data_IF_377281537017
#
_entry.id   IF_377281537017
#
_cell.length_a   1.000
_cell.length_b   1.000
_cell.length_c   1.000
_cell.angle_alpha   90.00
_cell.angle_beta   90.00
_cell.angle_gamma   90.00
#
_symmetry.space_group_name_H-M   'P 1'
#
loop_
_entity.id
_entity.type
_entity.pdbx_description
1 polymer ?
#
# COMPACT_ATOMS: atom_id res chain seq x y z
N UNK A 1 8.19 33.27 -9.76
CA UNK A 1 8.21 32.01 -10.27
C UNK A 1 9.03 31.44 -11.08
N UNK A 2 9.84 31.82 -12.52
CA UNK A 2 10.77 30.91 -13.11
C UNK A 2 11.86 30.86 -11.89
N UNK A 3 12.61 31.65 -10.94
CA UNK A 3 13.43 30.94 -10.12
C UNK A 3 13.14 29.80 -9.35
N UNK A 4 11.54 30.05 -8.76
CA UNK A 4 11.36 28.85 -7.64
C UNK A 4 11.56 27.27 -8.55
N UNK A 5 10.56 27.70 -9.70
CA UNK A 5 10.88 26.94 -10.72
C UNK A 5 12.51 25.91 -10.97
N UNK A 6 13.28 27.02 -11.01
CA UNK A 6 14.61 26.32 -11.38
C UNK A 6 14.75 25.95 -9.95
N UNK A 7 14.35 26.38 -9.17
CA UNK A 7 15.17 25.89 -7.65
C UNK A 7 15.00 24.43 -7.35
N UNK A 8 13.35 24.20 -7.59
CA UNK A 8 12.94 23.00 -7.49
C UNK A 8 13.22 21.92 -8.31
N UNK A 9 13.57 22.53 -9.71
CA UNK A 9 13.78 21.45 -10.78
C UNK A 9 15.05 20.60 -9.91
N UNK A 10 16.23 21.51 -9.59
CA UNK A 10 17.35 21.53 -9.28
C UNK A 10 17.37 20.79 -7.86
N UNK A 11 16.86 20.73 -7.11
CA UNK A 11 16.22 19.97 -5.69
C UNK A 11 15.65 18.26 -6.17
N UNK A 12 14.89 18.29 -7.44
CA UNK A 12 14.64 17.16 -8.18
C UNK A 12 15.89 16.51 -8.97
N UNK A 13 16.50 16.80 -9.33
CA UNK A 13 17.75 16.41 -9.90
C UNK A 13 18.63 16.16 -8.93
N UNK A 14 18.78 16.45 -7.91
CA UNK A 14 19.85 16.19 -6.71
C UNK A 14 19.85 14.98 -6.29
N UNK A 15 18.53 15.23 -5.22
CA UNK A 15 17.28 13.83 -5.20
C UNK A 15 17.54 12.68 -5.79
N UNK A 16 17.25 12.29 -7.39
CA UNK A 16 17.54 11.59 -8.41
C UNK A 16 18.84 11.34 -8.19
N UNK A 17 19.67 12.19 -8.68
CA UNK A 17 21.56 11.67 -8.82
C UNK A 17 21.74 10.94 -7.08
N UNK A 18 21.28 11.25 -6.18
CA UNK A 18 21.84 10.54 -4.80
C UNK A 18 21.03 9.67 -4.84
N UNK A 19 19.58 9.14 -5.25
CA UNK A 19 19.25 8.08 -5.00
C UNK A 19 19.93 6.96 -6.35
N UNK A 20 20.43 7.35 -7.57
CA UNK A 20 21.29 6.82 -8.54
C UNK A 20 22.70 5.89 -7.72
N UNK A 21 22.84 6.87 -6.89
CA UNK A 21 24.20 6.64 -6.43
C UNK A 21 24.09 5.69 -5.27
N UNK A 22 23.35 6.08 -4.60
CA UNK A 22 22.84 5.03 -3.41
C UNK A 22 22.15 3.50 -3.77
N UNK A 23 21.64 3.40 -5.23
CA UNK A 23 20.96 1.92 -5.83
C UNK A 23 22.70 1.51 -6.31
N UNK A 24 23.27 2.12 -6.60
CA UNK A 24 24.30 1.62 -7.40
C UNK A 24 25.44 1.18 -6.26
N UNK A 25 25.66 1.77 -5.19
CA UNK A 25 26.29 1.06 -4.09
C UNK A 25 25.84 0.05 -3.48
N UNK A 26 24.43 0.40 -3.59
CA UNK A 26 23.20 -1.04 -2.79
C UNK A 26 23.66 -2.59 -3.82
N UNK A 27 23.95 -2.12 -5.16
CA UNK A 27 24.19 -3.21 -6.17
C UNK A 27 26.05 -4.13 -5.87
N UNK A 28 26.62 -3.08 -5.84
CA UNK A 28 27.70 -3.23 -5.54
C UNK A 28 27.92 -3.99 -4.13
N UNK A 29 27.47 -3.44 -3.18
CA UNK A 29 27.67 -4.42 -1.92
C UNK A 29 27.39 -5.66 -2.19
N UNK A 30 25.80 -5.88 -3.00
CA UNK A 30 25.18 -7.27 -2.87
C UNK A 30 25.83 -8.17 -3.80
N UNK A 31 26.74 -7.82 -5.22
CA UNK A 31 27.64 -8.03 -5.64
C UNK A 31 28.98 -8.67 -4.85
N UNK A 32 29.14 -8.03 -4.30
CA UNK A 32 30.33 -8.53 -3.28
C UNK A 32 30.06 -9.41 -2.07
N UNK A 33 28.79 -9.38 -1.46
CA UNK A 33 28.71 -10.41 -0.36
C UNK A 33 28.02 -12.04 -1.27
N UNK A 34 27.48 -11.71 -2.74
CA UNK A 34 27.44 -12.88 -3.67
C UNK A 34 28.63 -13.54 -4.17
N UNK A 35 29.49 -12.47 -4.07
CA UNK A 35 31.15 -13.58 -4.25
C UNK A 35 31.66 -14.01 -3.35
N UNK A 36 31.27 -13.26 -1.86
CA UNK A 36 32.07 -14.06 -0.77
C UNK A 36 31.23 -15.04 -0.23
N UNK A 37 29.95 -15.45 -0.71
CA UNK A 37 29.40 -16.65 0.03
C UNK A 37 29.72 -17.60 -1.73
N UNK A 38 29.70 -17.18 -2.47
CA UNK A 38 30.53 -18.31 -3.32
C UNK A 38 31.92 -18.76 -2.83
N UNK A 39 32.42 -17.83 -2.88
CA UNK A 39 34.12 -18.43 -2.12
C UNK A 39 33.96 -19.04 -0.65
N UNK A 40 32.91 -18.93 0.21
CA UNK A 40 32.30 -19.64 1.36
C UNK A 40 32.06 -21.01 1.22
N UNK A 41 31.64 -20.78 0.20
CA UNK A 41 30.53 -22.38 -0.52
C UNK A 41 31.73 -23.19 -1.12
N UNK A 42 32.78 -22.60 -2.13
CA UNK A 42 33.51 -23.32 -2.59
C UNK A 42 34.42 -24.16 -1.50
N UNK A 43 34.98 -23.50 -0.56
CA UNK A 43 35.66 -23.45 0.81
C UNK A 43 35.30 -24.74 1.46
N UNK A 44 34.31 -24.81 2.02
CA UNK A 44 33.45 -25.46 2.31
C UNK A 44 33.40 -27.17 2.09
N UNK A 45 33.21 -26.87 0.64
CA UNK A 45 33.14 -28.10 0.01
C UNK A 45 34.70 -28.46 -0.56
N UNK A 46 35.36 -27.94 -0.44
CA UNK A 46 36.86 -27.89 -0.65
C UNK A 46 37.36 -28.94 0.81
N UNK A 47 36.88 -28.51 1.64
CA UNK A 47 37.15 -29.16 3.39
C UNK A 47 36.62 -30.59 3.62
N UNK A 48 35.17 -30.82 2.62
CA UNK A 48 34.52 -31.61 2.71
C UNK A 48 34.97 -32.90 1.83
N UNK A 49 35.69 -32.53 0.87
CA UNK A 49 36.69 -33.27 -0.18
C UNK A 49 37.74 -33.90 0.55
N UNK A 50 38.19 -32.80 1.10
CA UNK A 50 39.75 -33.67 1.74
C UNK A 50 39.25 -33.73 3.30
N UNK A 51 38.15 -34.00 4.31
CA UNK A 51 37.76 -34.68 4.77
C UNK A 51 37.03 -36.32 4.22
N UNK A 52 37.13 -36.14 3.56
CA UNK A 52 36.32 -37.57 3.07
C UNK A 52 37.40 -37.69 2.52
N UNK A 53 38.79 -37.67 1.91
CA UNK A 53 39.82 -38.28 1.39
C UNK A 53 41.04 -38.51 2.38
N UNK A 54 40.64 -37.82 3.83
CA UNK A 54 41.30 -38.22 4.83
C UNK A 54 40.69 -39.40 5.66
N UNK A 55 39.54 -39.70 5.77
CA UNK A 55 38.81 -40.77 6.55
C UNK A 55 39.17 -41.75 5.56
N UNK A 56 38.76 -42.02 4.29
CA UNK A 56 39.40 -42.61 3.70
C UNK A 56 40.40 -43.66 3.73
N UNK A 57 41.50 -43.10 4.44
CA UNK A 57 42.73 -43.57 4.62
C UNK A 57 43.00 -44.39 5.97
N UNK A 58 42.07 -44.07 7.31
CA UNK A 58 41.96 -44.54 8.29
C UNK A 58 40.86 -45.77 9.08
N UNK A 59 39.87 -46.13 8.00
CA UNK A 59 38.85 -46.48 9.19
C UNK A 59 37.94 -47.03 8.07
N UNK A 60 37.11 -48.24 7.18
CA UNK A 60 36.48 -48.79 6.60
C UNK A 60 35.63 -47.79 6.03
N UNK A 61 35.71 -48.15 4.63
CA UNK A 61 35.33 -46.90 4.18
C UNK A 61 33.70 -46.28 4.02
N UNK A 62 33.47 -45.23 3.89
CA UNK A 62 31.96 -44.85 3.31
C UNK A 62 31.35 -45.63 2.07
N UNK A 63 30.55 -46.73 2.66
CA UNK A 63 30.04 -47.12 1.60
C UNK A 63 30.10 -46.97 0.43
N UNK A 64 29.86 -47.70 -1.06
CA UNK A 64 29.81 -46.54 -2.19
C UNK A 64 28.36 -45.78 -2.25
N UNK A 65 27.48 -46.40 -1.83
CA UNK A 65 26.36 -45.70 -1.70
C UNK A 65 26.23 -44.52 -1.19
N UNK A 66 27.02 -44.53 0.38
CA UNK A 66 26.54 -43.14 0.79
C UNK A 66 27.74 -41.72 -0.42
N UNK A 67 28.40 -42.60 -1.30
CA UNK A 67 29.63 -41.40 -1.69
C UNK A 67 28.11 -41.00 -2.71
N UNK A 68 27.20 -42.21 -3.63
CA UNK A 68 26.68 -42.15 -4.10
C UNK A 68 25.87 -41.16 -3.79
N UNK A 69 24.83 -41.20 -2.83
CA UNK A 69 23.76 -40.12 -1.87
C UNK A 69 24.33 -38.98 -1.92
N UNK A 70 25.56 -38.43 -1.48
CA UNK A 70 26.26 -37.43 -1.84
C UNK A 70 26.31 -36.70 -2.77
N UNK A 71 26.53 -37.35 -3.89
CA UNK A 71 26.37 -37.01 -5.08
C UNK A 71 25.50 -36.47 -5.71
N UNK A 72 24.48 -37.42 -5.22
CA UNK A 72 22.83 -36.73 -5.94
C UNK A 72 22.68 -35.58 -4.96
N UNK A 73 22.43 -35.78 -3.41
CA UNK A 73 22.18 -34.50 -3.26
C UNK A 73 23.11 -33.08 -4.09
N UNK A 74 24.83 -33.47 -3.65
CA UNK A 74 25.38 -32.24 -4.69
C UNK A 74 24.44 -31.50 -5.87
N UNK A 75 23.98 -32.77 -6.68
CA UNK A 75 23.39 -32.43 -8.14
C UNK A 75 21.94 -31.85 -7.94
N UNK A 76 20.93 -32.16 -6.82
CA UNK A 76 20.06 -31.51 -6.54
C UNK A 76 20.04 -30.22 -5.94
N UNK A 77 21.40 -29.69 -5.11
CA UNK A 77 21.92 -28.53 -4.94
C UNK A 77 21.96 -27.21 -6.18
N UNK A 78 22.54 -27.88 -6.94
CA UNK A 78 23.31 -27.31 -7.77
C UNK A 78 21.90 -27.29 -8.83
N UNK A 79 20.98 -28.02 -9.33
CA UNK A 79 20.10 -27.70 -9.56
C UNK A 79 19.06 -26.64 -9.07
N UNK A 80 18.36 -26.61 -7.77
CA UNK A 80 18.24 -26.02 -7.20
C UNK A 80 18.82 -24.14 -7.20
N UNK A 81 19.79 -24.29 -6.76
CA UNK A 81 20.87 -22.74 -7.09
C UNK A 81 21.01 -22.82 -8.51
N UNK A 82 20.52 -23.26 -9.62
CA UNK A 82 20.74 -22.70 -10.99
C UNK A 82 18.90 -22.52 -10.90
N UNK A 83 18.00 -22.93 -10.74
CA UNK A 83 16.81 -22.38 -10.80
C UNK A 83 16.09 -20.91 -9.63
N UNK A 84 17.39 -20.81 -8.73
CA UNK A 84 16.87 -19.90 -7.47
C UNK A 84 17.58 -18.77 -8.68
N UNK A 85 19.09 -18.65 -9.37
CA UNK A 85 19.76 -17.63 -10.30
C UNK A 85 18.77 -17.55 -11.42
N UNK A 86 17.79 -18.27 -12.13
CA UNK A 86 16.95 -18.07 -13.12
C UNK A 86 15.69 -17.73 -12.47
N UNK A 87 15.20 -17.80 -11.46
CA UNK A 87 14.26 -16.89 -11.01
C UNK A 87 14.65 -15.73 -10.54
N UNK A 88 15.69 -15.26 -10.01
CA UNK A 88 16.28 -14.16 -9.51
C UNK A 88 16.80 -12.63 -11.16
N UNK A 89 16.91 -13.67 -12.31
CA UNK A 89 17.22 -13.48 -13.08
C UNK A 89 15.98 -12.75 -13.75
N UNK A 90 14.58 -13.55 -14.22
CA UNK A 90 13.56 -13.63 -14.07
C UNK A 90 12.66 -12.57 -13.52
N UNK A 91 12.74 -12.09 -12.19
CA UNK A 91 12.31 -11.16 -11.30
C UNK A 91 13.18 -9.91 -11.61
N UNK A 92 14.46 -9.70 -11.83
CA UNK A 92 15.16 -8.23 -12.04
C UNK A 92 15.14 -7.79 -13.76
N UNK A 93 14.71 -9.19 -14.57
CA UNK A 93 13.93 -8.86 -15.54
C UNK A 93 12.49 -8.01 -16.14
N UNK A 94 11.47 -8.58 -15.24
CA UNK A 94 10.44 -8.03 -14.81
C UNK A 94 10.19 -6.21 -14.28
N UNK A 95 11.38 -6.41 -13.37
CA UNK A 95 11.60 -5.27 -12.79
C UNK A 95 11.78 -4.02 -13.69
N UNK A 96 12.67 -4.26 -14.51
CA UNK A 96 13.53 -3.10 -15.49
C UNK A 96 12.21 -3.28 -16.34
N UNK A 97 11.61 -4.22 -16.96
CA UNK A 97 10.64 -3.99 -17.87
C UNK A 97 9.34 -3.16 -16.96
N UNK A 98 9.06 -3.18 -15.84
CA UNK A 98 8.19 -2.51 -15.28
C UNK A 98 8.86 -1.35 -15.00
N UNK A 99 10.39 -0.73 -14.59
CA UNK A 99 10.55 0.62 -14.42
C UNK A 99 10.59 1.38 -15.94
N UNK A 100 11.02 0.64 -17.02
CA UNK A 100 10.72 1.35 -18.41
C UNK A 100 9.61 1.66 -19.06
N UNK A 101 8.31 0.53 -18.42
CA UNK A 101 6.72 1.27 -18.52
C UNK A 101 6.29 2.69 -17.34
N UNK A 102 7.08 2.71 -16.22
CA UNK A 102 6.70 3.75 -15.55
C UNK A 102 7.35 4.69 -15.84
N UNK A 103 8.71 4.98 -16.87
CA UNK A 103 8.73 5.76 -17.35
C UNK A 103 8.40 6.55 -18.47
N UNK A 104 7.92 5.75 -18.98
CA UNK A 104 7.25 5.95 -20.48
C UNK A 104 5.95 6.48 -20.09
N UNK A 105 5.23 6.22 -19.14
CA UNK A 105 4.46 6.62 -18.30
C UNK A 105 4.26 8.15 -17.89
N UNK A 106 5.09 8.40 -17.12
CA UNK A 106 5.92 9.89 -16.94
C UNK A 106 6.04 10.49 -17.65
N UNK A 107 6.73 9.82 -19.03
CA UNK A 107 7.14 10.94 -20.37
C UNK A 107 5.84 11.72 -20.97
N UNK A 108 4.89 10.41 -21.12
CA UNK A 108 3.45 10.56 -21.33
C UNK A 108 3.10 11.48 -20.73
N UNK A 109 3.05 11.60 -19.33
CA UNK A 109 2.38 12.84 -18.55
C UNK A 109 2.81 14.20 -18.70
N UNK A 110 4.40 14.27 -18.50
CA UNK A 110 5.04 15.24 -18.98
C UNK A 110 4.58 16.30 -20.42
N UNK A 111 4.89 15.31 -21.16
CA UNK A 111 3.88 15.90 -22.63
C UNK A 111 2.35 16.08 -22.21
N UNK A 112 1.83 15.77 -21.84
CA UNK A 112 0.30 16.17 -21.67
C UNK A 112 0.05 17.46 -20.82
N UNK A 113 1.17 17.45 -20.23
CA UNK A 113 1.42 18.71 -19.06
C UNK A 113 1.86 19.78 -19.81
N UNK A 114 3.08 20.09 -20.49
CA UNK A 114 3.40 20.92 -21.65
C UNK A 114 2.11 21.40 -22.36
N UNK A 115 1.73 20.21 -22.98
CA UNK A 115 0.56 20.96 -24.17
C UNK A 115 -0.46 21.21 -23.60
N UNK A 116 -0.87 20.77 -22.63
CA UNK A 116 -2.08 22.14 -21.60
C UNK A 116 -1.29 23.45 -21.28
N UNK A 117 0.04 23.70 -20.73
CA UNK A 117 0.77 24.81 -20.30
C UNK A 117 0.48 25.97 -22.00
N UNK A 118 0.97 24.63 -23.36
CA UNK A 118 0.78 25.28 -24.30
C UNK A 118 -0.58 25.82 -24.91
N UNK A 119 -1.63 25.26 -24.32
CA UNK A 119 -2.93 25.42 -24.55
C UNK A 119 -3.04 26.92 -23.59
N UNK A 120 -3.17 26.65 -22.40
CA UNK A 120 -2.69 27.85 -21.20
C UNK A 120 -2.85 28.95 -21.96
N UNK A 121 -1.31 28.81 -22.43
CA UNK A 121 -0.94 30.03 -23.40
C UNK A 121 -1.09 30.89 -24.07
N UNK A 122 -1.71 30.37 -25.26
CA UNK A 122 -2.06 30.47 -26.19
C UNK A 122 -3.83 31.28 -25.89
N UNK A 123 -4.44 30.58 -24.76
CA UNK A 123 -5.55 31.10 -24.55
C UNK A 123 -5.49 32.54 -23.84
N UNK A 124 -4.15 32.83 -22.91
CA UNK A 124 -4.37 33.90 -22.37
C UNK A 124 -3.52 34.89 -23.26
N UNK A 125 -3.20 34.96 -24.61
CA UNK A 125 -2.92 35.73 -25.78
C UNK A 125 -4.10 36.11 -26.29
N UNK A 126 -4.59 35.10 -26.73
CA UNK A 126 -6.00 35.08 -27.22
C UNK A 126 -6.85 36.21 -26.68
N UNK A 127 -7.15 35.75 -25.08
CA UNK A 127 -7.64 37.17 -24.35
C UNK A 127 -7.26 38.09 -24.13
N UNK A 128 -6.18 38.48 -23.87
CA UNK A 128 -5.29 39.62 -24.19
C UNK A 128 -5.23 40.65 -25.54
N UNK A 129 -5.11 39.68 -26.68
CA UNK A 129 -6.29 40.38 -27.93
C UNK A 129 -7.01 40.65 -27.79
N UNK A 130 -8.16 40.05 -27.63
CA UNK A 130 -9.68 40.47 -27.03
C UNK A 130 -10.02 41.36 -26.08
N UNK A 131 -8.58 41.74 -24.95
CA UNK A 131 -9.15 42.68 -24.33
C UNK A 131 -8.64 43.72 -25.27
N UNK A 132 -7.61 44.10 -26.20
CA UNK A 132 -7.15 45.23 -26.67
C UNK A 132 -8.25 45.67 -27.97
N UNK A 133 -8.56 44.58 -28.38
CA UNK A 133 -9.80 45.17 -29.26
C UNK A 133 -11.26 45.78 -28.78
N UNK A 134 -11.64 44.78 -27.46
CA UNK A 134 -12.44 46.12 -26.17
C UNK A 134 -12.54 46.88 -26.25
N UNK A 135 -10.97 47.51 -25.84
CA UNK A 135 -10.46 48.58 -25.20
C UNK A 135 -10.66 49.80 -26.64
N UNK A 136 -10.12 49.06 -27.96
CA UNK A 136 -10.21 50.09 -28.80
C UNK A 136 -11.50 50.45 -29.44
N UNK A 137 -12.60 49.41 -29.46
CA UNK A 137 -13.93 49.53 -29.72
C UNK A 137 -15.02 50.55 -28.53
N UNK A 138 -14.09 50.63 -27.17
CA UNK A 138 -14.33 51.47 -26.34
C UNK A 138 -14.42 53.42 -26.44
N UNK A 139 -13.10 53.42 -27.54
CA UNK A 139 -11.92 54.88 -28.05
C UNK A 139 -13.38 54.71 -28.81
N UNK A 140 -13.91 54.07 -29.71
CA UNK A 140 -14.39 54.48 -31.07
C UNK A 140 -15.76 54.59 -30.74
N UNK A 141 -16.37 54.23 -29.69
CA UNK A 141 -17.47 54.27 -29.08
C UNK A 141 -17.83 56.09 -28.52
N UNK A 142 -16.46 55.54 -27.40
CA UNK A 142 -16.45 57.56 -26.78
C UNK A 142 -16.30 58.71 -28.26
N UNK A 143 -15.10 58.52 -28.94
CA UNK A 143 -14.80 59.13 -29.80
C UNK A 143 -16.81 59.74 -31.08
N UNK A 144 -17.18 58.81 -31.00
CA UNK A 144 -18.53 59.17 -32.03
C UNK A 144 -19.65 59.64 -31.32
N UNK A 145 -19.74 59.26 -29.80
CA UNK A 145 -20.62 60.41 -28.80
C UNK A 145 -19.99 61.35 -28.97
N UNK A 146 -19.01 62.11 -28.57
CA UNK A 146 -18.25 63.24 -28.99
C UNK A 146 -18.80 64.46 -30.28
N UNK A 147 -18.41 63.25 -31.31
CA UNK A 147 -18.99 63.96 -32.53
C UNK A 147 -20.29 64.12 -32.71
N UNK A 148 -21.26 63.24 -32.08
CA UNK A 148 -22.58 63.49 -31.82
C UNK A 148 -23.27 64.62 -31.69
N UNK A 149 -22.54 64.78 -30.11
CA UNK A 149 -22.51 65.88 -28.93
C UNK A 149 -21.76 67.28 -29.99
N UNK A 150 -21.04 67.11 -30.28
CA UNK A 150 -20.51 68.22 -31.19
C UNK A 150 -21.26 68.58 -32.44
N UNK A 151 -21.72 68.18 -33.18
CA UNK A 151 -22.71 68.02 -34.23
C UNK A 151 -24.49 68.61 -33.58
N UNK A 152 -24.65 67.93 -32.47
CA UNK A 152 -25.76 68.35 -31.63
C UNK A 152 -25.68 69.92 -31.47
N UNK A 153 -24.76 70.42 -31.20
CA UNK A 153 -24.26 71.76 -30.69
C UNK A 153 -24.39 72.77 -31.51
N UNK A 154 -23.63 72.06 -32.79
CA UNK A 154 -23.31 72.88 -34.33
C UNK A 154 -24.91 73.09 -35.10
N UNK A 155 -25.44 72.16 -34.80
CA UNK A 155 -26.72 72.36 -35.30
C UNK A 155 -28.02 73.40 -34.21
N UNK A 156 -27.71 73.05 -33.36
CA UNK A 156 -28.27 74.18 -32.41
C UNK A 156 -27.73 75.65 -32.51
N UNK A 157 -26.64 76.16 -32.61
CA UNK A 157 -25.85 77.33 -33.00
C UNK A 157 -26.48 77.90 -34.27
N UNK A 158 -26.85 76.63 -35.25
CA UNK A 158 -27.88 77.14 -37.00
C UNK A 158 -29.27 77.19 -36.70
N UNK A 159 -29.87 76.86 -36.05
CA UNK A 159 -30.92 77.18 -35.62
C UNK A 159 -31.38 78.21 -35.17
N UNK A 160 -30.27 79.34 -34.10
CA UNK A 160 -30.38 80.08 -33.92
C UNK A 160 -31.25 81.42 -34.52
N UNK A 161 -30.64 81.07 -36.19
CA UNK A 161 -30.63 82.46 -37.47
C UNK A 161 -31.83 82.61 -38.51
N UNK A 162 -32.95 81.23 -38.15
CA UNK A 162 -34.46 81.55 -39.54
C UNK A 162 -35.46 81.99 -38.72
N UNK A 163 -35.62 83.01 -38.02
CA UNK A 163 -37.01 83.78 -37.38
C UNK A 163 -37.61 83.88 -38.70
N UNK A 164 -38.67 83.00 -39.20
CA UNK A 164 -40.16 82.84 -39.84
C UNK A 164 -40.40 81.44 -40.69
N UNK A 165 -41.02 81.17 -39.70
CA UNK A 165 -41.29 79.82 -40.13
C UNK A 165 -42.24 79.62 -38.34
N UNK A 166 -43.08 80.31 -37.79
CA UNK A 166 -43.43 80.28 -36.75
C UNK A 166 -44.53 79.03 -36.37
N UNK A 167 -45.43 79.13 -37.01
CA UNK A 167 -46.50 78.10 -37.23
C UNK A 167 -46.37 76.38 -37.40
N UNK A 168 -46.16 76.08 -38.42
CA UNK A 168 -45.82 75.00 -39.08
C UNK A 168 -44.55 73.95 -38.25
N UNK A 169 -43.70 75.01 -37.51
CA UNK A 169 -42.20 74.23 -36.94
C UNK A 169 -43.01 73.90 -35.44
N UNK A 170 -43.78 75.34 -35.09
CA UNK A 170 -44.63 74.69 -33.74
C UNK A 170 -45.63 73.45 -33.67
N UNK A 171 -46.08 73.39 -34.67
CA UNK A 171 -46.90 71.91 -34.61
C UNK A 171 -45.94 71.06 -34.90
N UNK A 172 -45.14 70.84 -35.93
CA UNK A 172 -44.20 69.68 -35.98
C UNK A 172 -43.38 69.69 -34.84
N UNK A 173 -43.34 70.39 -34.26
CA UNK A 173 -42.47 70.35 -33.05
C UNK A 173 -43.52 69.78 -31.64
N UNK A 174 -45.15 70.02 -31.76
CA UNK A 174 -45.89 69.50 -30.73
C UNK A 174 -46.09 68.28 -31.15
N UNK A 175 -46.01 67.54 -32.32
CA UNK A 175 -46.22 66.56 -32.88
C UNK A 175 -45.15 65.44 -32.34
N UNK A 176 -43.82 66.13 -32.67
CA UNK A 176 -42.38 65.20 -32.06
C UNK A 176 -42.77 65.19 -30.88
N UNK A 177 -43.21 66.21 -29.91
CA UNK A 177 -43.22 65.94 -28.28
C UNK A 177 -44.26 64.63 -27.67
N UNK A 178 -45.50 64.58 -28.81
CA UNK A 178 -46.24 63.62 -28.45
C UNK A 178 -45.37 62.75 -28.70
N UNK A 179 -44.40 62.57 -30.02
CA UNK A 179 -44.33 61.58 -30.35
C UNK A 179 -43.22 60.71 -29.36
N UNK A 180 -42.43 61.94 -28.78
CA UNK A 180 -41.54 61.58 -27.75
C UNK A 180 -41.96 61.13 -26.57
N UNK A 181 -43.21 61.41 -26.25
CA UNK A 181 -43.62 60.91 -25.01
C UNK A 181 -44.18 59.47 -25.13
N UNK A 182 -44.91 59.40 -26.44
CA UNK A 182 -45.13 57.83 -26.66
C UNK A 182 -44.39 57.04 -26.08
N UNK A 183 -42.99 57.48 -27.29
CA UNK A 183 -41.52 56.74 -27.26
C UNK A 183 -41.08 56.35 -25.83
N UNK A 184 -41.31 57.54 -24.93
CA UNK A 184 -40.92 57.31 -23.67
C UNK A 184 -41.61 56.37 -22.67
N UNK A 185 -43.04 56.20 -23.30
CA UNK A 185 -43.98 55.35 -22.26
C UNK A 185 -44.00 54.10 -23.00
N UNK A 186 -43.37 54.14 -24.63
CA UNK A 186 -42.95 52.49 -24.56
C UNK A 186 -41.99 51.64 -24.31
N UNK A 187 -40.69 52.73 -24.02
CA UNK A 187 -39.45 52.41 -23.38
C UNK A 187 -39.52 51.97 -22.12
N UNK A 188 -40.67 52.79 -21.12
CA UNK A 188 -40.96 52.40 -19.72
C UNK A 188 -41.81 50.90 -19.90
N UNK A 189 -42.39 50.59 -20.51
CA UNK A 189 -43.12 49.70 -20.87
C UNK A 189 -41.99 48.34 -20.92
N UNK A 190 -41.33 48.51 -21.98
CA UNK A 190 -40.29 47.49 -21.88
C UNK A 190 -39.29 47.16 -21.71
N UNK A 191 -38.89 48.31 -20.59
CA UNK A 191 -37.58 48.22 -19.13
C UNK A 191 -38.75 47.36 -18.30
N UNK A 192 -39.88 47.77 -18.15
CA UNK A 192 -40.33 46.69 -16.70
C UNK A 192 -40.45 45.06 -17.54
N UNK A 193 -41.34 45.29 -18.94
CA UNK A 193 -41.07 43.71 -19.11
C UNK A 193 -39.69 43.01 -19.33
N UNK A 194 -38.75 44.02 -19.69
CA UNK A 194 -37.61 43.36 -19.20
C UNK A 194 -36.91 42.95 -18.01
N UNK A 195 -37.31 43.69 -16.84
CA UNK A 195 -36.99 43.69 -15.59
C UNK A 195 -37.86 42.25 -15.07
N UNK A 196 -39.26 42.34 -15.53
CA UNK A 196 -39.95 41.09 -14.87
C UNK A 196 -39.50 39.75 -15.40
N UNK A 197 -39.16 40.06 -16.74
CA UNK A 197 -38.86 38.81 -17.77
C UNK A 197 -37.26 37.64 -16.81
N UNK A 198 -36.77 39.05 -16.78
CA UNK A 198 -35.14 38.45 -16.15
C UNK A 198 -35.10 38.29 -14.59
N UNK A 199 -36.11 38.44 -13.83
CA UNK A 199 -36.19 38.39 -12.45
C UNK A 199 -37.42 36.89 -12.44
N UNK A 200 -38.26 36.95 -13.49
CA UNK A 200 -38.93 35.57 -13.87
C UNK A 200 -37.72 33.89 -14.48
N UNK A 201 -37.10 34.31 -15.45
CA UNK A 201 -36.02 33.35 -15.51
C UNK A 201 -34.83 33.48 -14.83
N UNK A 202 -34.45 34.20 -13.63
CA UNK A 202 -33.95 33.66 -12.55
C UNK A 202 -34.09 33.04 -11.49
N UNK A 203 -35.73 32.97 -11.11
CA UNK A 203 -36.38 32.33 -10.03
C UNK A 203 -36.42 31.33 -10.57
N UNK A 204 -36.86 30.91 -11.91
CA UNK A 204 -36.84 29.76 -12.53
C UNK A 204 -35.59 29.12 -12.59
N UNK A 205 -34.47 29.54 -12.82
CA UNK A 205 -32.97 29.18 -12.73
C UNK A 205 -32.63 28.49 -11.62
N UNK A 206 -33.37 29.29 -10.53
CA UNK A 206 -32.69 29.31 -9.07
C UNK A 206 -33.95 27.89 -8.70
N UNK A 207 -34.79 27.37 -9.35
CA UNK A 207 -35.64 27.08 -8.89
C UNK A 207 -35.16 25.47 -9.31
N UNK A 208 -34.73 24.99 -10.37
CA UNK A 208 -33.54 24.10 -11.42
C UNK A 208 -32.99 23.93 -10.25
N UNK A 209 -31.90 24.86 -9.92
CA UNK A 209 -30.73 24.46 -9.45
C UNK A 209 -30.69 24.08 -7.89
N UNK A 210 -32.43 24.23 -6.95
CA UNK A 210 -32.86 23.72 -6.07
C UNK A 210 -32.89 22.52 -6.10
N UNK A 211 -33.57 22.23 -6.86
CA UNK A 211 -33.75 20.67 -7.45
C UNK A 211 -32.88 19.67 -7.67
N UNK A 212 -32.37 20.48 -8.22
CA UNK A 212 -30.79 19.42 -8.71
C UNK A 212 -29.99 19.69 -7.38
N UNK A 213 -29.50 20.09 -6.60
CA UNK A 213 -28.95 20.04 -5.16
C UNK A 213 -30.01 19.25 -4.24
N UNK A 214 -31.11 18.87 -4.79
CA UNK A 214 -31.95 18.22 -3.43
C UNK A 214 -32.04 16.68 -4.12
N UNK A 215 -32.16 16.60 -5.49
CA UNK A 215 -31.73 15.33 -5.88
C UNK A 215 -30.11 14.67 -5.63
N UNK A 216 -28.92 15.57 -6.40
CA UNK A 216 -27.97 15.39 -5.59
C UNK A 216 -27.65 14.94 -3.89
N UNK A 217 -28.47 15.84 -3.10
CA UNK A 217 -28.45 15.27 -1.92
C UNK A 217 -29.24 14.23 -1.43
N UNK A 218 -30.12 13.67 -2.11
CA UNK A 218 -30.62 12.66 -2.32
C UNK A 218 -30.32 11.30 -2.49
N UNK A 219 -29.37 11.41 -3.42
CA UNK A 219 -28.36 10.42 -3.75
C UNK A 219 -27.09 10.40 -3.09
N UNK A 220 -26.63 11.11 -2.66
CA UNK A 220 -25.54 11.27 -1.79
C UNK A 220 -26.13 10.24 -0.33
N UNK A 221 -27.14 10.82 0.15
CA UNK A 221 -27.54 9.39 1.00
C UNK A 221 -28.01 8.47 0.35
N UNK A 222 -27.92 7.98 -0.69
CA UNK A 222 -28.20 6.48 -0.90
C UNK A 222 -27.26 5.78 -1.00
N UNK A 223 -25.91 6.82 -1.59
CA UNK A 223 -24.09 6.35 -1.68
C UNK A 223 -23.89 6.12 -0.01
N UNK A 224 -23.69 7.15 0.81
CA UNK A 224 -23.70 6.82 2.04
C UNK A 224 -24.75 5.73 2.62
N UNK A 225 -26.00 5.25 2.44
CA UNK A 225 -26.11 3.82 3.18
C UNK A 225 -25.89 2.57 2.61
N UNK A 226 -25.39 2.95 1.40
CA UNK A 226 -24.96 1.49 0.67
C UNK A 226 -23.09 1.20 0.79
N UNK A 227 -22.41 2.53 1.15
CA UNK A 227 -21.01 2.33 1.84
C UNK A 227 -21.26 1.82 2.91
N UNK A 228 -22.19 2.01 4.03
CA UNK A 228 -22.05 1.49 5.15
C UNK A 228 -22.50 -0.18 5.34
N UNK A 229 -23.57 -0.03 4.16
CA UNK A 229 -24.15 -2.29 4.28
C UNK A 229 -22.41 -2.61 3.86
N UNK A 230 -21.76 -2.14 2.85
CA UNK A 230 -20.19 -2.26 1.90
C UNK A 230 -19.54 -2.81 3.42
N UNK A 231 -19.27 -1.29 3.96
CA UNK A 231 -18.29 -1.64 5.36
C UNK A 231 -19.16 -2.77 6.49
N UNK A 232 -20.21 -3.06 6.59
CA UNK A 232 -20.55 -4.35 7.71
C UNK A 232 -20.34 -5.61 6.95
N UNK A 233 -20.83 -5.44 5.41
CA UNK A 233 -20.09 -6.73 4.71
C UNK A 233 -18.58 -7.19 4.90
N UNK A 234 -18.35 -6.07 4.98
CA UNK A 234 -16.74 -6.03 4.63
C UNK A 234 -16.34 -6.55 6.28
N UNK A 235 -16.82 -6.29 7.40
CA UNK A 235 -16.02 -6.69 8.33
C UNK A 235 -16.63 -8.16 8.81
N UNK A 236 -18.01 -8.54 8.45
CA UNK A 236 -18.00 -9.79 8.61
C UNK A 236 -17.48 -11.12 7.76
N UNK A 237 -16.76 -10.23 6.49
CA UNK A 237 -15.99 -10.83 5.87
C UNK A 237 -14.44 -11.64 6.59
N UNK A 238 -14.03 -10.26 7.37
CA UNK A 238 -13.06 -10.15 7.74
C UNK A 238 -12.71 -11.00 9.36
N UNK A 239 -13.94 -11.07 9.89
CA UNK A 239 -14.06 -11.81 10.80
C UNK A 239 -14.08 -13.33 10.26
N UNK A 240 -14.75 -13.66 9.28
CA UNK A 240 -15.15 -15.09 9.05
C UNK A 240 -14.03 -15.34 8.46
N UNK A 241 -13.09 -14.37 7.65
CA UNK A 241 -11.64 -15.05 7.74
C UNK A 241 -10.28 -15.14 8.59
N UNK A 242 -10.95 -14.58 9.48
CA UNK A 242 -9.82 -14.92 11.13
C UNK A 242 -9.97 -16.42 11.50
N UNK A 243 -11.37 -16.44 11.44
CA UNK A 243 -11.91 -17.60 11.74
C UNK A 243 -11.38 -18.95 10.96
N UNK A 244 -11.51 -18.75 10.05
CA UNK A 244 -11.20 -19.82 9.11
C UNK A 244 -9.73 -20.26 9.05
N UNK A 245 -8.61 -19.18 9.57
CA UNK A 245 -7.24 -19.00 9.58
C UNK A 245 -7.10 -19.58 10.77
N UNK A 246 -7.80 -19.51 11.97
CA UNK A 246 -7.55 -19.95 12.96
C UNK A 246 -8.30 -21.33 13.18
N UNK A 247 -9.47 -21.76 12.45
CA UNK A 247 -9.23 -23.33 12.19
C UNK A 247 -8.41 -24.03 11.31
N UNK A 248 -7.97 -23.77 10.34
CA UNK A 248 -6.76 -24.06 9.45
C UNK A 248 -5.09 -23.70 10.44
N UNK A 249 -5.09 -23.37 11.10
CA UNK A 249 -3.87 -23.43 12.05
C UNK A 249 -4.51 -24.74 12.82
N UNK A 250 -5.26 -24.49 13.56
CA UNK A 250 -5.65 -25.66 14.47
C UNK A 250 -5.82 -27.20 13.86
N UNK A 251 -5.91 -27.12 12.56
CA UNK A 251 -6.04 -28.47 11.80
C UNK A 251 -4.70 -28.33 11.45
N UNK A 252 -3.90 -27.75 10.95
CA UNK A 252 -2.03 -27.95 10.86
C UNK A 252 -1.34 -28.49 11.95
N UNK A 253 -2.15 -28.26 13.26
CA UNK A 253 -1.28 -28.16 14.98
C UNK A 253 -1.75 -29.92 15.08
N UNK A 254 -3.18 -30.46 14.03
CA UNK A 254 -3.64 -31.69 14.75
C UNK A 254 -2.70 -32.65 13.82
N UNK A 255 -2.84 -32.27 12.42
CA UNK A 255 -1.61 -32.90 11.53
C UNK A 255 -0.16 -33.31 12.37
N UNK A 256 0.22 -31.79 12.80
CA UNK A 256 1.70 -32.55 12.96
C UNK A 256 1.80 -32.81 14.43
N UNK A 257 0.67 -32.86 15.25
CA UNK A 257 0.74 -34.15 15.92
C UNK A 257 0.69 -35.41 15.89
N UNK A 258 -0.45 -35.58 14.39
CA UNK A 258 -0.47 -36.54 14.05
C UNK A 258 0.86 -37.42 13.41
N UNK A 259 1.23 -36.75 12.54
CA UNK A 259 2.76 -37.23 12.52
C UNK A 259 3.81 -37.13 13.40
N UNK A 260 3.50 -36.69 14.12
CA UNK A 260 4.40 -36.94 15.13
C UNK A 260 4.46 -38.26 15.96
N UNK A 261 2.91 -38.48 16.31
CA UNK A 261 2.43 -39.62 16.80
C UNK A 261 2.73 -40.82 15.76
N UNK A 262 2.83 -40.84 14.09
CA UNK A 262 3.05 -41.65 13.26
C UNK A 262 4.46 -42.32 13.70
N UNK A 263 5.05 -41.32 13.18
CA UNK A 263 7.10 -40.96 13.64
C UNK A 263 7.01 -42.40 14.50
N UNK A 264 6.48 -41.64 16.18
CA UNK A 264 7.06 -42.66 17.15
C UNK A 264 6.48 -43.93 17.03
N UNK A 265 5.26 -44.51 16.29
CA UNK A 265 4.85 -45.59 16.23
C UNK A 265 5.87 -46.44 15.23
N UNK A 266 6.15 -45.65 14.22
CA UNK A 266 7.41 -46.25 13.32
C UNK A 266 8.24 -46.44 13.35
N UNK A 267 9.21 -45.72 14.71
CA UNK A 267 10.47 -45.81 15.52
C UNK A 267 9.87 -47.08 16.40
N UNK A 268 8.56 -47.29 16.71
CA UNK A 268 8.52 -48.73 17.88
C UNK A 268 8.64 -49.59 17.09
N UNK A 269 7.29 -49.54 15.92
CA UNK A 269 7.31 -50.74 14.99
C UNK A 269 9.17 -51.35 14.67
N UNK A 270 9.74 -49.96 14.30
CA UNK A 270 11.56 -50.87 13.99
C UNK A 270 12.32 -51.37 15.27
N UNK A 271 11.66 -50.84 16.12
CA UNK A 271 12.07 -51.49 17.50
C UNK A 271 11.78 -52.71 17.90
N UNK A 272 10.25 -53.10 17.61
CA UNK A 272 9.42 -54.49 17.79
C UNK A 272 9.63 -54.98 16.66
N UNK A 273 10.21 -55.10 15.77
CA UNK A 273 9.80 -55.83 14.55
C UNK A 273 11.19 -57.36 14.63
N UNK A 274 12.05 -56.57 15.59
CA UNK A 274 12.91 -57.53 16.73
C UNK A 274 12.18 -58.96 17.49
N UNK A 275 10.92 -58.81 17.55
CA UNK A 275 10.26 -59.46 18.58
C UNK A 275 8.65 -60.18 17.31
N UNK A 276 8.39 -61.77 17.57
CA UNK A 276 7.16 -62.18 16.88
C UNK A 276 6.30 -62.33 18.22
N UNK A 277 4.58 -61.51 17.91
CA UNK A 277 3.90 -61.81 19.04
C UNK A 277 2.36 -61.15 17.70
N UNK A 278 1.29 -61.76 18.32
CA UNK A 278 0.22 -61.72 17.84
C UNK A 278 -0.57 -60.25 17.44
N UNK A 279 -0.11 -59.46 18.76
CA UNK A 279 -0.36 -58.29 19.40
C UNK A 279 -0.47 -57.07 18.29
N UNK A 280 1.41 -57.20 17.21
CA UNK A 280 1.22 -56.39 16.73
C UNK A 280 0.66 -56.75 15.22
N UNK A 281 0.15 -57.94 15.05
CA UNK A 281 -1.09 -58.18 13.58
C UNK A 281 -2.40 -57.10 13.90
N UNK A 282 -2.52 -57.54 15.54
CA UNK A 282 -4.09 -56.52 15.87
C UNK A 282 -4.08 -55.04 15.70
N UNK A 283 -2.87 -54.89 16.10
CA UNK A 283 -2.14 -52.90 15.82
C UNK A 283 -1.87 -52.53 14.37
N UNK A 284 -1.61 -53.63 13.53
CA UNK A 284 -1.51 -53.18 11.89
C UNK A 284 -2.58 -53.24 11.90
N UNK A 285 -3.57 -53.91 11.68
CA UNK A 285 -5.30 -54.14 11.18
C UNK A 285 -5.28 -52.83 12.15
N UNK A 286 -5.30 -52.11 13.05
CA UNK A 286 -6.24 -50.95 13.51
C UNK A 286 -5.36 -49.38 12.88
N UNK A 287 -3.97 -49.67 12.69
CA UNK A 287 -3.50 -48.72 11.96
C UNK A 287 -3.92 -48.51 10.13
N UNK A 288 -4.31 -49.72 9.80
CA UNK A 288 -4.55 -49.91 8.35
C UNK A 288 -6.17 -49.47 8.29
N UNK A 289 -6.85 -49.06 8.98
CA UNK A 289 -8.51 -48.69 9.59
C UNK A 289 -8.16 -47.49 9.25
N UNK A 290 -7.35 -46.95 9.91
CA UNK A 290 -7.45 -45.48 10.44
C UNK A 290 -6.59 -44.49 9.15
N UNK A 291 -5.51 -45.36 8.69
CA UNK A 291 -5.02 -44.78 7.30
C UNK A 291 -5.86 -45.10 5.91
N UNK A 292 -7.24 -45.93 6.40
CA UNK A 292 -8.09 -45.73 5.58
C UNK A 292 -8.82 -44.77 5.41
N UNK A 293 -9.39 -44.43 6.62
CA UNK A 293 -10.00 -43.32 6.86
C UNK A 293 -9.93 -42.24 6.90
N UNK A 294 -8.56 -42.09 6.82
CA UNK A 294 -7.76 -40.58 6.37
C UNK A 294 -7.63 -40.02 4.86
N UNK A 295 -7.55 -41.54 4.17
CA UNK A 295 -7.48 -41.58 2.70
C UNK A 295 -8.91 -40.93 2.47
N UNK A 296 -10.04 -41.56 3.15
CA UNK A 296 -11.13 -41.39 2.56
C UNK A 296 -11.66 -39.53 3.34
N UNK A 297 -11.08 -39.48 4.29
CA UNK A 297 -11.14 -37.77 4.72
C UNK A 297 -10.58 -36.96 3.94
N UNK A 298 -9.34 -37.26 3.20
CA UNK A 298 -8.20 -36.48 2.75
C UNK A 298 -9.58 -36.32 1.07
N UNK A 299 -10.16 -37.81 0.42
CA UNK A 299 -10.78 -37.32 -0.36
C UNK A 299 -11.86 -36.53 -0.25
N UNK A 300 -12.77 -36.31 0.44
CA UNK A 300 -13.83 -35.76 0.56
C UNK A 300 -12.98 -33.76 0.70
N UNK A 301 -11.93 -33.69 0.82
CA UNK A 301 -11.61 -32.57 1.18
C UNK A 301 -11.31 -31.90 0.22
N UNK A 302 -11.27 -33.39 -0.89
CA UNK A 302 -10.12 -32.70 -2.54
C UNK A 302 -11.33 -32.47 -2.97
N UNK A 303 -12.29 -33.71 -2.97
CA UNK A 303 -14.11 -32.98 -3.81
C UNK A 303 -14.25 -31.57 -3.25
N UNK A 304 -14.25 -31.36 -1.96
CA UNK A 304 -14.76 -29.82 -1.65
C UNK A 304 -14.00 -28.47 -2.00
N UNK A 305 -12.86 -28.89 -2.26
CA UNK A 305 -11.91 -27.78 -2.78
C UNK A 305 -12.08 -27.68 -4.63
N UNK A 306 -12.46 -28.80 -4.96
CA UNK A 306 -13.05 -28.69 -6.49
C UNK A 306 -14.20 -28.10 -6.29
N UNK A 307 -15.06 -28.42 -5.55
CA UNK A 307 -16.54 -28.09 -5.67
C UNK A 307 -16.47 -25.94 -5.46
N UNK A 308 -15.75 -25.64 -4.74
CA UNK A 308 -15.43 -24.40 -4.56
C UNK A 308 -14.45 -23.64 -5.33
N UNK A 309 -13.54 -24.25 -5.73
CA UNK A 309 -13.01 -23.79 -7.34
C UNK A 309 -13.90 -23.63 -8.64
N UNK A 310 -14.97 -24.48 -8.70
CA UNK A 310 -16.39 -24.54 -9.97
C UNK A 310 -17.14 -23.31 -9.45
N UNK A 311 -17.65 -23.16 -8.01
CA UNK A 311 -18.27 -21.98 -7.87
C UNK A 311 -17.67 -20.63 -8.03
N UNK A 312 -16.49 -20.25 -7.84
CA UNK A 312 -15.74 -18.97 -7.87
C UNK A 312 -15.11 -19.12 -9.42
N UNK A 313 -14.80 -20.07 -10.27
CA UNK A 313 -15.45 -19.94 -11.64
C UNK A 313 -16.54 -19.42 -12.28
N UNK A 314 -17.71 -19.77 -11.35
CA UNK A 314 -18.91 -19.30 -12.18
C UNK A 314 -18.86 -18.01 -11.77
N UNK A 315 -18.61 -17.51 -10.20
CA UNK A 315 -18.74 -16.27 -10.13
C UNK A 315 -17.83 -15.35 -10.97
N UNK A 316 -16.40 -15.58 -11.16
CA UNK A 316 -15.92 -14.65 -11.96
C UNK A 316 -16.75 -14.34 -13.15
N UNK A 317 -16.63 -15.47 -13.57
CA UNK A 317 -17.82 -14.97 -15.55
C UNK A 317 -18.99 -14.47 -14.87
N UNK A 318 -20.03 -14.58 -13.38
CA UNK A 318 -21.16 -13.66 -13.35
C UNK A 318 -20.75 -12.16 -13.43
N UNK A 319 -19.42 -11.92 -12.81
CA UNK A 319 -18.99 -10.52 -12.31
C UNK A 319 -18.08 -10.23 -13.90
N UNK A 320 -17.82 -10.97 -14.45
CA UNK A 320 -17.57 -10.25 -16.03
C UNK A 320 -18.72 -9.99 -17.01
N UNK A 321 -19.61 -10.68 -16.61
CA UNK A 321 -21.13 -10.55 -17.81
C UNK A 321 -21.53 -9.56 -17.30
N UNK A 322 -21.36 -8.93 -15.73
CA UNK A 322 -22.35 -7.85 -15.24
C UNK A 322 -21.13 -6.99 -15.40
N UNK A 323 -19.52 -6.99 -15.44
CA UNK A 323 -18.79 -5.38 -16.09
C UNK A 323 -19.08 -5.16 -17.69
N UNK A 324 -19.33 -6.14 -18.40
CA UNK A 324 -19.44 -6.32 -19.85
C UNK A 324 -21.09 -5.89 -20.38
N UNK A 325 -22.02 -5.90 -19.39
CA UNK A 325 -23.33 -5.36 -19.25
C UNK A 325 -23.59 -3.99 -18.92
N UNK A 326 -22.57 -3.24 -17.47
CA UNK A 326 -22.71 -2.05 -17.29
C UNK A 326 -21.91 -1.44 -18.11
N UNK A 327 -22.80 -1.12 -19.04
CA UNK A 327 -21.75 0.49 -19.57
C UNK A 327 -20.82 1.28 -19.07
N UNK A 328 -20.22 1.84 -19.37
CA UNK A 328 -18.50 2.25 -19.81
C UNK A 328 -18.46 3.39 -18.33
N UNK A 329 -20.30 4.18 -18.12
CA UNK A 329 -19.90 4.79 -16.81
C UNK A 329 -20.34 3.98 -15.14
N UNK A 330 -20.94 2.39 -15.86
CA UNK A 330 -21.25 1.83 -14.50
C UNK A 330 -20.05 0.89 -14.19
N UNK A 331 -19.00 0.91 -14.98
CA UNK A 331 -17.03 0.28 -15.16
C UNK A 331 -16.55 1.26 -14.64
N UNK A 332 -17.06 3.06 -14.83
CA UNK A 332 -16.50 3.96 -14.12
C UNK A 332 -16.31 4.17 -12.55
N UNK A 333 -17.71 4.53 -12.59
CA UNK A 333 -18.25 4.32 -10.73
C UNK A 333 -17.35 3.00 -10.13
N UNK A 334 -17.81 2.02 -10.38
CA UNK A 334 -17.30 0.78 -10.17
C UNK A 334 -15.52 0.85 -9.56
N UNK A 335 -14.18 1.24 -10.64
CA UNK A 335 -12.92 1.83 -10.38
C UNK A 335 -13.10 2.77 -9.12
N UNK A 336 -13.90 4.25 -9.21
CA UNK A 336 -13.82 4.80 -8.80
C UNK A 336 -13.85 4.81 -7.44
N UNK A 337 -14.81 3.67 -6.94
CA UNK A 337 -15.12 3.44 -5.54
C UNK A 337 -14.17 1.79 -5.02
N UNK A 338 -13.43 1.08 -5.95
CA UNK A 338 -12.39 0.19 -5.97
C UNK A 338 -10.79 1.27 -5.69
N UNK A 339 -10.92 2.33 -6.22
CA UNK A 339 -10.04 3.05 -5.83
C UNK A 339 -9.69 3.52 -4.13
N UNK A 340 -11.00 4.01 -4.25
CA UNK A 340 -11.34 4.98 -3.00
C UNK A 340 -10.81 3.38 -1.97
N UNK A 341 -11.92 2.53 -2.13
CA UNK A 341 -11.44 1.26 -0.67
C UNK A 341 -9.54 0.95 -0.92
N UNK A 342 -9.30 0.71 -1.88
CA UNK A 342 -7.80 0.62 -2.15
C UNK A 342 -6.97 1.76 -1.30
N UNK A 343 -6.98 3.01 -1.15
CA UNK A 343 -6.78 4.15 -1.07
C UNK A 343 -6.63 4.26 0.62
N UNK A 344 -8.25 3.53 1.45
CA UNK A 344 -8.52 3.63 2.78
C UNK A 344 -7.64 2.24 3.43
N UNK A 345 -7.75 1.23 2.29
CA UNK A 345 -6.98 0.04 3.60
C UNK A 345 -5.43 0.34 3.12
N UNK A 346 -4.69 1.23 1.82
CA UNK A 346 -3.71 1.59 2.16
C UNK A 346 -2.87 2.45 3.14
N UNK A 347 -3.71 3.39 4.00
CA UNK A 347 -3.94 4.29 4.56
C UNK A 347 -3.97 2.95 6.28
N UNK A 348 -4.95 2.49 6.12
CA UNK A 348 -5.07 1.28 7.30
C UNK A 348 -3.57 0.86 7.61
N UNK A 349 -3.42 0.03 6.41
CA UNK A 349 -2.06 -0.79 6.17
C UNK A 349 -0.67 0.20 6.90
N UNK A 350 -0.59 0.99 6.69
CA UNK A 350 0.66 2.05 6.98
C UNK A 350 0.29 2.43 8.29
N UNK A 351 -0.73 2.84 8.84
CA UNK A 351 -1.22 2.93 10.34
C UNK A 351 -0.91 1.90 10.92
N UNK A 352 -1.39 0.66 10.64
CA UNK A 352 -0.89 -1.19 11.39
C UNK A 352 1.08 -1.03 11.73
N UNK A 353 1.58 -0.43 10.29
CA UNK A 353 2.97 -0.19 9.88
C UNK A 353 3.21 0.30 11.10
N UNK A 354 2.93 1.35 11.17
CA UNK A 354 3.65 2.58 12.04
C UNK A 354 3.66 1.96 13.68
N UNK A 355 2.34 1.61 14.22
CA UNK A 355 2.09 1.19 15.23
C UNK A 355 2.88 0.08 15.78
N UNK A 356 2.96 -0.61 14.55
CA UNK A 356 3.90 -2.12 14.90
C UNK A 356 5.71 -1.79 15.18
N UNK A 357 5.53 -0.43 14.01
CA UNK A 357 7.19 0.14 14.57
C UNK A 357 7.41 0.49 15.91
N UNK A 358 6.31 1.57 16.40
CA UNK A 358 6.23 1.70 17.18
C UNK A 358 6.39 0.87 19.40
N UNK A 359 5.44 -0.15 18.60
CA UNK A 359 5.65 -1.00 19.85
C UNK A 359 6.92 -2.14 19.73
N UNK A 360 7.60 -2.26 18.40
CA UNK A 360 9.22 -2.48 18.08
C UNK A 360 9.77 -1.52 18.87
N UNK A 361 9.98 -0.60 19.14
CA UNK A 361 10.90 0.48 19.68
C UNK A 361 10.56 0.96 20.97
N UNK A 362 9.14 0.57 21.98
CA UNK A 362 8.74 0.46 23.14
C UNK A 362 9.61 -0.70 23.68
N UNK A 363 9.85 -2.11 22.97
CA UNK A 363 10.25 -3.48 23.24
C UNK A 363 11.91 -3.30 23.50
N UNK A 364 12.11 -2.37 22.30
CA UNK A 364 13.69 -2.76 22.25
C UNK A 364 14.03 -1.67 23.35
N UNK A 365 13.45 -0.34 23.74
CA UNK A 365 13.80 0.41 25.10
C UNK A 365 13.83 -0.39 26.11
N UNK A 366 12.68 -1.25 26.49
CA UNK A 366 12.59 -2.02 27.34
C UNK A 366 13.54 -3.11 27.53
N UNK A 367 14.14 -3.70 26.78
CA UNK A 367 14.69 -4.94 26.51
C UNK A 367 16.10 -3.97 26.46
N UNK A 368 16.54 -2.85 26.40
CA UNK A 368 17.63 -2.26 26.70
C UNK A 368 17.85 -1.56 28.21
N UNK A 369 17.05 -1.08 28.82
CA UNK A 369 16.71 -1.05 30.12
C UNK A 369 16.93 -2.49 30.69
N UNK A 370 16.16 -3.53 31.15
CA UNK A 370 16.21 -4.31 31.14
C UNK A 370 17.96 -5.34 31.06
N UNK A 371 18.45 -4.63 30.18
CA UNK A 371 20.21 -5.48 29.92
C UNK A 371 21.18 -4.79 31.16
N UNK A 372 20.70 -3.59 30.49
CA UNK A 372 21.12 -2.80 32.27
C UNK A 372 21.04 -3.18 33.73
N UNK A 373 19.50 -3.26 33.95
CA UNK A 373 19.46 -3.79 35.34
C UNK A 373 19.80 -5.15 35.63
N UNK A 374 19.86 -6.24 34.62
CA UNK A 374 20.70 -7.23 34.48
C UNK A 374 22.36 -7.07 34.81
N UNK A 375 22.67 -5.93 33.92
CA UNK A 375 24.41 -5.83 33.95
C UNK A 375 24.74 -5.65 35.27
N UNK A 376 23.88 -4.66 36.36
CA UNK A 376 24.26 -3.69 37.42
C UNK A 376 23.44 -5.09 38.56
N UNK A 377 23.11 -5.67 38.59
CA UNK A 377 22.54 -6.87 39.31
C UNK A 377 23.83 -8.07 39.47
N UNK A 378 24.41 -8.16 38.66
CA UNK A 378 25.25 -8.92 37.61
C UNK A 378 26.38 -8.12 38.84
N UNK A 379 26.82 -7.14 38.50
CA UNK A 379 27.95 -6.10 39.55
C UNK A 379 27.66 -6.22 40.90
N UNK A 380 26.45 -6.34 41.51
CA UNK A 380 26.26 -6.27 42.72
C UNK A 380 26.65 -7.55 43.33
N UNK A 381 26.32 -8.61 42.65
CA UNK A 381 25.89 -10.09 42.94
C UNK A 381 27.80 -10.10 42.66
N UNK A 382 28.69 -9.70 42.24
CA UNK A 382 29.90 -9.87 41.83
C UNK A 382 30.77 -9.45 43.29
N UNK A 383 30.25 -8.23 43.56
CA UNK A 383 30.89 -7.63 44.99
C UNK A 383 30.62 -8.15 46.30
N UNK A 384 29.63 -8.53 46.39
CA UNK A 384 29.08 -9.65 47.94
C UNK A 384 29.70 -10.95 48.06
N UNK A 385 29.93 -11.27 46.88
CA UNK A 385 30.69 -13.04 46.44
C UNK A 385 32.02 -12.38 46.31
N UNK A 386 32.50 -11.04 46.30
CA UNK A 386 33.93 -10.61 46.56
C UNK A 386 34.05 -10.54 48.21
N UNK A 387 32.69 -9.58 48.74
CA UNK A 387 33.13 -9.43 50.05
C UNK A 387 32.93 -10.32 50.96
N UNK A 388 32.08 -11.48 50.91
CA UNK A 388 32.07 -12.44 51.44
C UNK A 388 33.12 -13.65 51.40
N UNK A 389 33.98 -13.77 50.43
CA UNK A 389 35.30 -14.42 50.26
C UNK A 389 36.62 -13.29 51.43
N UNK A 390 36.06 -12.04 51.21
CA UNK A 390 37.45 -11.32 52.23
C UNK A 390 36.87 -11.41 54.06
N UNK A 391 35.66 -11.27 53.73
CA UNK A 391 35.15 -11.90 55.22
C UNK A 391 35.52 -13.47 55.63
N UNK A 392 35.47 -14.32 55.02
CA UNK A 392 35.66 -15.64 55.19
C UNK A 392 37.55 -15.71 55.66
N UNK A 393 38.44 -15.01 54.27
CA UNK A 393 39.64 -15.05 54.93
C UNK A 393 39.99 -14.01 55.98
N UNK A 394 39.22 -13.25 56.28
CA UNK A 394 39.71 -12.50 58.17
C UNK A 394 39.12 -12.97 58.86
N UNK A 395 37.94 -13.74 58.86
CA UNK A 395 37.43 -14.13 60.08
C UNK A 395 37.80 -15.61 60.80
N UNK A 396 39.25 -16.33 59.64
CA UNK A 396 40.15 -17.30 60.37
C UNK A 396 40.26 -17.34 61.77
N UNK A 397 40.47 -15.63 62.17
CA UNK A 397 41.34 -15.46 63.53
C UNK A 397 40.15 -14.91 64.47
N UNK A 398 39.13 -14.76 64.40
CA UNK A 398 38.55 -14.34 65.45
C UNK A 398 36.72 -14.16 65.39
N UNK A 399 36.09 -14.70 66.32
CA UNK A 399 34.69 -13.46 66.56
C UNK A 399 33.18 -14.67 65.88
N UNK A 400 32.53 -14.75 66.78
CA UNK A 400 31.15 -14.83 66.48
C UNK A 400 30.25 -13.86 65.40
N UNK A 401 30.81 -12.68 65.96
CA UNK A 401 29.83 -11.24 64.97
C UNK A 401 30.25 -12.01 64.21
N UNK A 402 31.39 -12.41 63.11
CA UNK A 402 31.47 -12.25 61.98
C UNK A 402 30.96 -13.70 61.35
N UNK A 403 30.40 -14.51 62.24
CA UNK A 403 29.21 -15.43 61.45
C UNK A 403 28.24 -15.23 61.39
N UNK A 404 27.45 -13.82 61.77
CA UNK A 404 26.22 -13.13 61.37
C UNK A 404 26.59 -12.37 60.25
N UNK A 405 27.73 -11.72 60.21
CA UNK A 405 27.73 -10.78 59.48
C UNK A 405 27.88 -11.79 58.03
N UNK A 406 28.17 -12.69 57.88
CA UNK A 406 28.61 -13.97 57.16
C UNK A 406 27.26 -14.29 56.07
N UNK A 407 26.23 -14.59 57.48
CA UNK A 407 24.94 -14.91 57.38
C UNK A 407 24.09 -13.83 56.42
N UNK A 408 24.30 -12.49 57.12
CA UNK A 408 23.53 -11.55 56.70
C UNK A 408 23.92 -11.67 54.58
N UNK A 409 25.30 -11.32 54.75
CA UNK A 409 26.04 -11.00 53.38
C UNK A 409 25.56 -12.42 52.33
N UNK A 410 25.47 -13.72 52.62
CA UNK A 410 24.72 -14.68 51.99
C UNK A 410 23.43 -14.94 52.09
N UNK A 411 22.57 -14.57 53.21
CA UNK A 411 21.10 -14.22 52.72
C UNK A 411 20.64 -13.09 51.50
N UNK A 412 21.54 -11.85 52.03
CA UNK A 412 21.08 -10.67 50.63
C UNK A 412 22.08 -10.99 49.26
N UNK A 413 23.08 -12.11 49.70
CA UNK A 413 23.22 -12.69 48.08
C UNK A 413 22.75 -13.49 47.07
N UNK A 414 21.90 -14.18 48.26
CA UNK A 414 20.86 -15.45 47.85
C UNK A 414 19.34 -14.28 46.99
N UNK A 415 18.89 -13.49 47.74
CA UNK A 415 18.35 -12.12 47.38
C UNK A 415 18.11 -12.15 45.98
N UNK A 416 19.71 -11.28 45.62
CA UNK A 416 20.02 -10.60 44.63
C UNK A 416 20.10 -11.80 43.28
N UNK A 417 20.59 -12.52 43.56
CA UNK A 417 20.58 -14.21 42.74
C UNK A 417 19.20 -14.38 42.22
N UNK A 418 18.09 -14.56 43.33
CA UNK A 418 17.10 -14.40 42.63
C UNK A 418 16.00 -13.59 41.98
N UNK A 419 16.58 -12.18 42.46
CA UNK A 419 16.07 -10.96 41.82
C UNK A 419 16.62 -11.15 40.09
N UNK A 420 18.32 -11.30 40.03
CA UNK A 420 18.43 -11.50 38.70
C UNK A 420 18.02 -12.57 38.13
N UNK A 421 17.59 -13.89 38.25
CA UNK A 421 17.04 -14.89 37.83
C UNK A 421 15.94 -14.64 37.14
N UNK A 422 14.97 -13.99 37.96
CA UNK A 422 13.92 -13.40 37.87
C UNK A 422 13.72 -12.27 36.34
N UNK A 423 14.67 -11.79 36.25
CA UNK A 423 14.87 -10.16 35.62
C UNK A 423 15.92 -11.12 34.40
N UNK A 424 16.37 -12.47 34.43
CA UNK A 424 16.51 -12.73 33.72
C UNK A 424 15.60 -13.83 32.67
N UNK A 425 14.70 -14.12 33.56
CA UNK A 425 13.02 -14.81 33.04
C UNK A 425 12.69 -13.63 31.86
N UNK A 426 12.17 -12.43 32.81
CA UNK A 426 11.39 -11.05 32.26
C UNK A 426 12.51 -11.06 30.96
N UNK A 427 13.48 -10.95 31.03
CA UNK A 427 14.44 -10.66 29.49
C UNK A 427 14.32 -11.79 28.29
N UNK A 428 14.24 -12.65 28.58
CA UNK A 428 13.80 -13.62 27.66
C UNK A 428 12.64 -13.91 27.40
N UNK A 429 11.50 -13.31 28.18
CA UNK A 429 9.56 -13.47 27.30
C UNK A 429 10.32 -11.94 26.48
N UNK A 430 10.59 -10.89 27.20
CA UNK A 430 10.37 -9.67 25.96
C UNK A 430 11.43 -9.96 24.65
N UNK A 431 12.55 -11.25 25.12
CA UNK A 431 13.25 -11.25 23.77
C UNK A 431 12.04 -11.70 22.88
N UNK A 432 11.41 -12.70 22.95
CA UNK A 432 10.54 -13.78 22.54
C UNK A 432 9.44 -12.64 21.95
N UNK A 433 8.94 -11.61 22.48
CA UNK A 433 7.94 -10.91 22.09
C UNK A 433 8.25 -9.81 20.98
N UNK A 434 9.82 -9.87 21.40
CA UNK A 434 10.50 -9.21 19.67
C UNK A 434 10.48 -9.67 18.79
N UNK A 435 11.14 -10.97 18.96
CA UNK A 435 11.13 -11.85 17.69
C UNK A 435 9.60 -12.32 17.07
N UNK A 436 8.69 -12.34 17.69
CA UNK A 436 6.88 -13.07 17.43
C UNK A 436 6.93 -11.50 16.35
N UNK A 437 6.91 -10.46 17.04
CA UNK A 437 6.57 -8.85 16.42
C UNK A 437 7.33 -8.96 15.01
N UNK A 438 8.66 -9.31 14.79
CA UNK A 438 9.46 -9.09 13.69
C UNK A 438 8.58 -9.72 12.82
N UNK A 439 8.65 -11.22 13.11
CA UNK A 439 8.23 -12.46 12.34
C UNK A 439 6.74 -11.63 11.91
N UNK A 440 5.79 -11.38 12.52
CA UNK A 440 4.83 -10.89 11.98
C UNK A 440 4.53 -9.40 11.09
N UNK A 441 5.59 -8.95 11.36
CA UNK A 441 5.70 -7.77 10.54
C UNK A 441 6.47 -8.04 9.18
N UNK A 442 7.16 -8.86 9.00
CA UNK A 442 7.87 -9.65 7.64
C UNK A 442 6.78 -10.77 6.85
N UNK A 443 5.95 -10.92 7.80
CA UNK A 443 4.79 -11.65 7.05
C UNK A 443 3.68 -10.96 6.52
N UNK A 444 3.53 -9.59 7.04
CA UNK A 444 2.60 -8.18 7.06
C UNK A 444 3.16 -7.37 5.36
N UNK A 445 4.92 -7.21 5.52
CA UNK A 445 5.15 -7.07 4.55
C UNK A 445 5.28 -8.02 3.32
N UNK A 446 5.75 -8.80 3.34
CA UNK A 446 5.98 -10.13 2.11
C UNK A 446 4.17 -10.16 1.58
N UNK A 447 3.29 -10.30 2.58
CA UNK A 447 1.62 -10.10 1.88
C UNK A 447 1.46 -8.76 1.19
N UNK A 448 1.73 -7.59 1.87
CA UNK A 448 1.64 -6.14 1.20
C UNK A 448 2.61 -6.15 -0.55
N UNK A 449 3.59 -6.92 -0.13
CA UNK A 449 4.35 -6.96 -1.46
C UNK A 449 3.78 -8.05 -2.31
N UNK A 450 3.11 -8.81 -2.67
CA UNK A 450 1.83 -9.73 -2.80
C UNK A 450 0.93 -8.95 -3.28
N UNK A 451 0.28 -7.98 -2.75
CA UNK A 451 -1.08 -7.62 -3.03
C UNK A 451 -0.37 -6.51 -3.88
N UNK A 452 0.75 -5.39 -3.92
CA UNK A 452 1.19 -4.47 -4.50
C UNK A 452 1.30 -5.61 -6.22
N UNK A 453 2.09 -6.16 -6.40
CA UNK A 453 2.65 -6.80 -7.63
C UNK A 453 1.09 -7.64 -7.96
N UNK A 454 0.03 -7.85 -7.63
CA UNK A 454 -1.28 -8.37 -8.04
C UNK A 454 -1.93 -7.40 -8.43
N UNK A 455 -2.10 -6.14 -7.94
CA UNK A 455 -2.48 -4.79 -8.05
C UNK A 455 -1.91 -4.60 -9.97
N UNK A 456 -0.34 -4.11 -9.32
CA UNK A 456 0.33 -4.02 -11.21
C UNK A 456 0.17 -4.73 -11.79
N UNK A 457 -0.38 -6.53 -12.00
CA UNK A 457 -0.77 -7.37 -12.71
C UNK A 457 -2.11 -6.82 -13.31
N UNK A 458 -2.92 -6.39 -12.39
CA UNK A 458 -4.71 -5.83 -12.77
C UNK A 458 -4.40 -4.97 -13.78
N UNK A 459 -3.54 -4.02 -13.49
CA UNK A 459 -3.69 -2.80 -13.88
C UNK A 459 -2.58 -3.14 -15.50
N UNK A 460 -1.62 -3.75 -15.49
CA UNK A 460 -1.48 -4.32 -16.77
C UNK A 460 -2.12 -5.08 -17.47
N UNK A 461 -3.28 -6.05 -16.95
CA UNK A 461 -4.13 -6.22 -17.99
C UNK A 461 -5.13 -5.84 -18.42
N UNK A 462 -5.51 -4.81 -17.66
CA UNK A 462 -6.54 -3.55 -17.85
C UNK A 462 -6.39 -2.75 -18.70
N UNK A 463 -4.52 -2.39 -18.68
CA UNK A 463 -4.22 -1.66 -20.34
C UNK A 463 -4.56 -2.14 -21.57
N UNK A 464 -4.25 -3.78 -21.45
CA UNK A 464 -4.11 -4.08 -22.33
C UNK A 464 -5.43 -4.16 -23.30
N UNK A 465 -6.67 -5.16 -22.11
CA UNK A 465 -7.90 -5.35 -22.38
C UNK A 465 -7.91 -3.59 -23.08
N UNK A 466 -8.20 -2.79 -22.74
CA UNK A 466 -8.23 -1.28 -23.55
C UNK A 466 -7.63 -0.91 -24.88
N UNK A 467 -6.38 -1.10 -24.90
CA UNK A 467 -5.70 -1.12 -26.41
C UNK A 467 -6.22 -2.33 -27.50
N UNK A 468 -6.89 -3.33 -27.41
CA UNK A 468 -7.17 -4.25 -27.73
C UNK A 468 -9.07 -3.74 -28.14
N UNK A 469 -9.28 -2.85 -27.77
CA UNK A 469 -10.70 -2.30 -27.90
C UNK A 469 -10.78 -1.96 -29.96
N UNK A 470 -10.88 -2.38 -31.08
CA UNK A 470 -10.80 -1.65 -31.89
C UNK A 470 -11.60 -1.02 -32.32
N UNK A 471 -11.68 0.79 -32.66
CA UNK A 471 -12.22 1.96 -32.76
C UNK A 471 -13.49 1.60 -33.88
N UNK A 472 -14.71 1.60 -33.29
CA UNK A 472 -15.81 1.18 -34.35
C UNK A 472 -15.85 2.54 -34.95
N UNK A 473 -15.81 2.27 -35.76
CA UNK A 473 -15.35 3.41 -36.76
C UNK A 473 -17.32 4.18 -36.89
N UNK A 474 -17.60 5.01 -36.42
CA UNK A 474 -18.97 5.92 -37.09
C UNK A 474 -18.81 5.91 -38.73
N UNK A 475 -19.20 5.07 -38.54
CA UNK A 475 -19.98 5.68 -40.35
C UNK A 475 -21.30 6.62 -40.30
#
# INVERSE_FOLDING_TARGET
MKEMEEKHQAEIKGMEAKYQTEIKELMERHLTEVAELDEQHQAEVAELQRAASESGRRRGGASVEEIERLKAELTEQDALFETRTRKMAAEHAAANAAREAAETKLAAANKMIDDSLLAATKQQQENKTLQEEIARLKRQIEDASMWDTSAAVAAATAVSNNGRRGSEAEAELEELRERVEELEEENARLQKLVSTRGRASRAASDAEDKKRLEELQAANRKLEAVCDDLEEKAHVAQERAQVLKTELEAAKEKIRGLEAAAAALQKRMEDEVAGPGRQSKEKVADLEARVSRLEREKATLEEQLEEEWATRKELEKNLKNKLDRAGDDEAAQTVAAFEVKYNRLKERYKMLEDSSQEELDELQDQLTEALSQVGDLQRQVKQLQTQVAQTRSAGAAGGAANVEELRNLRSENERLVQQLVSKTMELAELSESEITIKRELARLQEVNRKLAQKATTLEAQAAVAQAGKPAKGKK
#
